data_IF_304195983544
#
_entry.id   IF_304195983544
#
_cell.length_a   1.000
_cell.length_b   1.000
_cell.length_c   1.000
_cell.angle_alpha   90.00
_cell.angle_beta   90.00
_cell.angle_gamma   90.00
#
_symmetry.space_group_name_H-M   'P 1'
#
loop_
_entity.id
_entity.type
_entity.pdbx_description
1 polymer ?
#
# COMPACT_ATOMS: atom_id res chain seq x y z
N UNK A 1 -25.82 -26.82 -0.35
CA UNK A 1 -25.35 -25.45 -0.40
C UNK A 1 -26.10 -24.33 0.81
N UNK A 2 -25.72 -24.28 1.95
CA UNK A 2 -26.83 -23.28 2.97
C UNK A 2 -26.92 -21.60 2.29
N UNK A 3 -28.03 -21.27 2.25
CA UNK A 3 -28.41 -20.18 2.03
C UNK A 3 -27.87 -19.19 2.76
N UNK A 4 -26.67 -18.37 2.91
CA UNK A 4 -25.93 -17.62 3.70
C UNK A 4 -27.45 -16.41 3.80
N UNK A 5 -27.97 -16.44 5.54
CA UNK A 5 -28.84 -15.64 5.12
C UNK A 5 -28.25 -13.85 4.76
N UNK A 6 -29.33 -12.82 4.44
CA UNK A 6 -28.85 -11.78 3.87
C UNK A 6 -28.73 -11.19 5.65
N UNK A 7 -27.42 -9.98 5.20
CA UNK A 7 -27.08 -9.15 6.20
C UNK A 7 -28.24 -8.03 6.62
N UNK A 8 -28.50 -7.81 7.66
CA UNK A 8 -29.37 -6.49 7.77
C UNK A 8 -29.02 -5.06 7.64
N UNK A 9 -29.91 -4.92 6.83
CA UNK A 9 -29.25 -3.21 5.90
C UNK A 9 -28.75 -2.04 6.87
N UNK A 10 -29.95 -2.00 8.06
CA UNK A 10 -29.22 -1.00 9.01
C UNK A 10 -27.58 -1.10 9.79
N UNK A 11 -27.32 -2.46 9.77
CA UNK A 11 -25.52 -2.87 10.34
C UNK A 11 -24.87 -2.53 9.23
N UNK A 12 -24.89 -2.80 7.94
CA UNK A 12 -24.96 -2.15 6.89
C UNK A 12 -24.44 -0.50 6.45
N UNK A 13 -25.61 -0.04 6.59
CA UNK A 13 -25.14 1.53 6.57
C UNK A 13 -24.39 1.68 7.71
N UNK A 14 -24.68 1.60 8.85
CA UNK A 14 -23.57 2.19 10.17
C UNK A 14 -21.93 1.78 9.75
N UNK A 15 -21.95 0.26 9.60
CA UNK A 15 -20.53 0.43 9.08
C UNK A 15 -20.54 1.02 8.45
N UNK A 16 -20.64 1.30 7.07
CA UNK A 16 -20.42 2.09 6.26
C UNK A 16 -19.87 3.44 5.84
N UNK A 17 -20.77 4.14 7.13
CA UNK A 17 -20.76 5.69 7.65
C UNK A 17 -19.68 5.61 8.46
N UNK A 18 -19.31 4.89 9.28
CA UNK A 18 -17.51 5.09 10.14
C UNK A 18 -16.94 4.78 9.12
N UNK A 19 -16.98 3.73 8.23
CA UNK A 19 -15.66 4.12 7.44
C UNK A 19 -15.57 4.69 6.67
N UNK A 20 -17.06 5.57 5.99
CA UNK A 20 -16.63 7.03 5.11
C UNK A 20 -16.22 7.70 6.21
N UNK A 21 -16.49 8.13 7.33
CA UNK A 21 -15.65 8.96 8.34
C UNK A 21 -14.23 9.04 8.14
N UNK A 22 -13.82 7.44 8.89
CA UNK A 22 -12.71 7.12 8.99
C UNK A 22 -11.88 7.16 7.53
N UNK A 23 -11.93 7.57 6.72
CA UNK A 23 -11.45 8.11 5.53
C UNK A 23 -10.63 9.40 5.44
N UNK A 24 -11.15 10.53 5.69
CA UNK A 24 -10.46 11.40 6.52
C UNK A 24 -9.49 11.60 7.03
N UNK A 25 -9.55 10.43 8.19
CA UNK A 25 -7.80 10.47 9.10
C UNK A 25 -6.45 9.94 8.35
N UNK A 26 -6.27 9.86 6.78
CA UNK A 26 -5.56 9.37 6.46
C UNK A 26 -4.81 10.39 5.46
N UNK A 27 -3.90 11.33 6.30
CA UNK A 27 -3.69 12.40 6.25
C UNK A 27 -2.11 12.10 4.88
N UNK A 28 -1.15 11.06 5.72
CA UNK A 28 0.20 10.63 4.93
C UNK A 28 0.27 9.69 4.38
N UNK A 29 -0.04 9.21 3.17
CA UNK A 29 0.06 8.09 3.06
C UNK A 29 1.09 7.96 1.66
N UNK A 30 1.72 6.46 1.35
CA UNK A 30 2.84 6.04 0.38
C UNK A 30 2.30 5.15 -0.51
N UNK A 31 1.62 4.86 -1.29
CA UNK A 31 1.68 3.77 -2.31
C UNK A 31 3.08 3.00 -2.51
N UNK A 32 3.97 1.84 -2.01
CA UNK A 32 4.96 1.48 -2.42
C UNK A 32 5.55 0.31 -1.84
N UNK A 33 7.06 0.06 -1.97
CA UNK A 33 7.43 -0.77 -0.94
C UNK A 33 9.04 -0.73 -0.69
N UNK A 34 9.44 -1.20 0.43
CA UNK A 34 10.54 -1.25 0.59
C UNK A 34 11.45 -2.45 0.36
N UNK A 35 12.28 -1.96 -0.41
CA UNK A 35 13.43 -2.82 -1.31
C UNK A 35 14.86 -2.41 -0.29
N UNK A 36 15.37 -3.59 0.10
CA UNK A 36 17.09 -3.68 0.62
C UNK A 36 17.67 -4.39 -0.29
N UNK A 37 18.59 -3.88 -0.80
CA UNK A 37 19.63 -3.88 -1.96
C UNK A 37 20.85 -3.26 -1.95
N UNK A 38 21.76 -4.02 -2.63
CA UNK A 38 23.22 -3.53 -2.92
C UNK A 38 22.79 -2.38 -4.48
N UNK A 39 23.66 -1.69 -4.69
CA UNK A 39 23.98 -0.98 -5.68
C UNK A 39 25.46 -0.50 -6.40
N UNK A 40 25.30 -0.86 -8.01
CA UNK A 40 26.41 -0.58 -8.42
C UNK A 40 26.56 0.58 -8.82
N UNK A 41 28.12 1.48 -9.10
CA UNK A 41 28.65 2.61 -8.79
C UNK A 41 28.84 2.80 -9.94
N UNK A 42 28.94 4.26 -10.74
CA UNK A 42 29.70 5.01 -12.03
C UNK A 42 31.14 4.25 -12.13
N UNK A 43 32.15 4.07 -10.87
CA UNK A 43 33.25 4.43 -11.42
C UNK A 43 33.93 2.83 -12.00
N UNK A 44 34.51 2.83 -13.12
CA UNK A 44 34.72 1.56 -14.15
C UNK A 44 35.52 0.59 -13.67
N UNK A 45 36.35 1.00 -12.52
CA UNK A 45 37.25 0.12 -12.16
C UNK A 45 37.23 -0.88 -10.79
N UNK A 46 35.92 -0.77 -10.05
CA UNK A 46 34.85 -1.04 -9.36
C UNK A 46 34.88 -2.46 -8.62
N UNK A 47 34.93 -2.94 -8.07
CA UNK A 47 34.80 -4.41 -7.35
C UNK A 47 33.25 -4.52 -7.36
N UNK A 48 32.61 -3.68 -7.79
CA UNK A 48 30.63 -3.69 -7.74
C UNK A 48 30.98 -4.27 -9.08
N UNK A 49 31.37 -3.84 -10.14
CA UNK A 49 31.55 -4.44 -11.58
C UNK A 49 32.03 -5.67 -11.92
N UNK A 50 32.76 -6.29 -11.28
CA UNK A 50 33.25 -7.91 -11.43
C UNK A 50 32.70 -8.54 -12.20
N UNK A 51 32.78 -9.38 -13.21
CA UNK A 51 32.11 -10.61 -13.87
C UNK A 51 31.82 -11.63 -13.07
N UNK A 52 33.06 -11.47 -12.39
CA UNK A 52 32.81 -12.81 -11.31
C UNK A 52 32.90 -12.15 -10.09
N UNK A 53 32.31 -12.33 -8.77
CA UNK A 53 31.71 -12.57 -7.56
C UNK A 53 31.32 -10.72 -7.42
N UNK A 54 30.99 -10.39 -7.93
CA UNK A 54 30.63 -8.30 -7.70
C UNK A 54 30.34 -8.14 -6.28
N UNK A 55 31.17 -7.12 -5.88
CA UNK A 55 31.20 -6.29 -4.41
C UNK A 55 29.97 -5.31 -4.34
N UNK A 56 28.80 -5.51 -4.31
CA UNK A 56 27.97 -4.58 -4.51
C UNK A 56 28.41 -3.67 -3.34
N UNK A 57 27.37 -2.16 -3.25
CA UNK A 57 27.96 -0.90 -2.19
C UNK A 57 26.72 -1.62 -1.40
N UNK A 58 26.52 -1.10 -0.06
CA UNK A 58 25.90 -0.98 0.88
C UNK A 58 25.42 -2.68 1.90
N UNK A 59 24.28 -3.48 1.62
CA UNK A 59 22.66 -3.20 1.23
C UNK A 59 22.12 -1.38 1.75
N UNK A 60 21.49 -1.43 0.67
CA UNK A 60 21.13 -0.19 1.54
C UNK A 60 19.40 -0.15 0.91
N UNK A 61 18.45 0.91 1.76
CA UNK A 61 17.05 0.84 2.20
C UNK A 61 16.85 1.80 1.10
N UNK A 62 15.65 1.35 0.07
CA UNK A 62 14.71 2.18 -1.32
C UNK A 62 12.98 1.88 -1.06
N UNK A 63 12.86 3.02 -1.09
CA UNK A 63 11.48 3.38 -1.35
C UNK A 63 11.30 2.64 -3.10
N UNK A 64 10.71 1.62 -3.56
CA UNK A 64 10.03 1.66 -4.91
C UNK A 64 8.48 2.43 -4.92
N UNK A 65 7.94 3.20 -5.40
CA UNK A 65 6.89 3.53 -5.74
C UNK A 65 6.65 3.70 -7.17
N UNK A 66 5.29 2.94 -7.49
CA UNK A 66 4.90 2.97 -9.28
C UNK A 66 4.07 4.58 -9.15
N UNK A 67 4.60 5.08 -10.06
CA UNK A 67 3.81 6.65 -10.40
C UNK A 67 3.26 6.20 -11.96
N UNK A 68 1.98 6.19 -12.20
CA UNK A 68 1.25 5.60 -13.49
C UNK A 68 1.69 4.48 -14.11
N UNK A 69 2.94 4.43 -15.29
CA UNK A 69 3.51 3.65 -16.13
C UNK A 69 4.96 3.24 -15.54
N UNK A 70 5.53 4.08 -14.67
CA UNK A 70 6.77 4.24 -14.31
C UNK A 70 6.96 3.44 -12.93
N UNK A 71 7.77 3.10 -12.65
CA UNK A 71 8.56 2.86 -11.53
C UNK A 71 9.79 3.94 -10.94
N UNK A 72 9.34 4.96 -9.79
CA UNK A 72 10.74 5.62 -9.21
C UNK A 72 11.02 4.78 -8.25
N UNK A 73 12.77 4.93 -7.62
CA UNK A 73 13.08 4.49 -6.78
C UNK A 73 14.25 5.26 -5.87
N UNK A 74 13.84 5.86 -4.63
CA UNK A 74 14.62 6.71 -3.89
C UNK A 74 15.08 6.13 -2.87
N UNK A 75 16.38 6.33 -2.73
CA UNK A 75 17.15 5.80 -1.48
C UNK A 75 16.79 6.64 0.15
N UNK A 76 16.57 5.73 0.99
CA UNK A 76 16.48 6.39 2.35
C UNK A 76 17.20 5.94 3.19
N UNK A 77 17.54 7.47 4.06
CA UNK A 77 18.22 7.05 4.95
C UNK A 77 17.59 6.84 6.19
N UNK A 78 17.97 7.00 7.58
CA UNK A 78 17.09 6.49 8.76
C UNK A 78 15.93 7.39 8.98
N UNK A 79 16.15 9.11 8.24
CA UNK A 79 14.58 9.51 8.65
C UNK A 79 14.05 9.38 7.62
N UNK A 80 14.02 9.51 6.85
CA UNK A 80 13.14 8.52 5.25
C UNK A 80 12.61 6.95 5.38
N UNK A 81 13.56 6.08 5.78
CA UNK A 81 13.41 5.19 6.50
C UNK A 81 11.78 5.23 7.27
N UNK A 82 12.17 5.87 8.23
CA UNK A 82 10.37 5.87 9.10
C UNK A 82 9.51 6.58 8.62
N UNK A 83 9.51 7.68 7.89
CA UNK A 83 8.43 8.09 7.05
C UNK A 83 7.78 7.66 6.52
N UNK A 84 8.73 7.09 5.24
CA UNK A 84 8.44 5.37 3.97
C UNK A 84 7.59 4.46 4.98
N UNK A 85 7.85 3.90 6.03
CA UNK A 85 7.14 2.94 7.05
C UNK A 85 5.50 3.40 7.30
N UNK A 86 6.00 4.78 7.78
CA UNK A 86 4.31 5.77 8.47
C UNK A 86 3.76 5.47 6.94
N UNK A 87 4.25 6.44 6.11
CA UNK A 87 3.15 6.35 4.85
C UNK A 87 2.64 5.14 4.08
N UNK A 88 3.46 3.83 4.02
CA UNK A 88 3.12 2.25 3.70
C UNK A 88 2.02 1.95 4.60
N UNK A 89 2.54 2.30 5.65
CA UNK A 89 0.90 1.62 6.70
C UNK A 89 -0.41 2.47 6.59
N UNK A 90 -0.12 4.18 6.62
CA UNK A 90 -1.14 4.71 5.90
C UNK A 90 -1.67 4.06 4.93
N UNK A 91 -0.73 4.12 4.02
CA UNK A 91 -1.89 3.80 2.69
C UNK A 91 -2.11 2.11 2.29
N UNK A 92 -1.45 1.29 3.63
CA UNK A 92 -2.60 0.10 4.02
C UNK A 92 -4.10 0.11 4.25
N UNK A 93 -4.14 0.72 4.93
CA UNK A 93 -5.21 0.76 6.24
C UNK A 93 -6.15 2.05 5.44
N UNK A 94 -5.77 2.44 4.90
CA UNK A 94 -6.68 3.18 3.83
C UNK A 94 -7.10 2.75 2.53
N UNK A 95 -6.75 1.49 2.10
CA UNK A 95 -6.92 0.23 1.07
C UNK A 95 -7.40 -0.42 1.53
N UNK A 96 -7.55 -1.06 2.65
CA UNK A 96 -8.41 -1.86 3.37
C UNK A 96 -9.72 -1.33 3.80
N UNK A 97 -9.01 -0.06 4.29
CA UNK A 97 -11.23 0.45 4.48
C UNK A 97 -11.76 0.72 3.03
N UNK A 98 -11.16 1.52 1.75
CA UNK A 98 -11.35 1.16 0.81
C UNK A 98 -12.12 -0.42 0.02
N UNK A 99 -11.64 -1.44 0.26
CA UNK A 99 -12.19 -2.47 0.55
C UNK A 99 -13.37 -3.05 0.90
N UNK A 100 -13.36 -2.91 2.07
CA UNK A 100 -14.27 -3.24 3.07
C UNK A 100 -15.63 -2.26 2.64
N UNK A 101 -15.56 -1.02 2.40
CA UNK A 101 -16.31 0.01 1.88
C UNK A 101 -17.27 -0.77 0.73
N UNK A 102 -16.20 -1.14 -0.11
CA UNK A 102 -16.56 -1.76 -1.31
C UNK A 102 -17.60 -3.11 -1.75
N UNK A 103 -17.38 -3.72 -0.65
CA UNK A 103 -17.65 -5.15 0.17
C UNK A 103 -18.79 -4.90 0.99
N UNK A 104 -19.08 -3.83 1.13
CA UNK A 104 -20.22 -3.40 1.93
C UNK A 104 -21.17 -2.60 0.77
N UNK A 105 -21.12 -1.81 -0.02
CA UNK A 105 -21.55 -1.45 -1.02
C UNK A 105 -21.94 -2.87 -1.93
N UNK A 106 -21.06 -3.33 -2.70
CA UNK A 106 -21.86 -4.20 -3.20
C UNK A 106 -22.93 -5.60 -2.11
N UNK A 107 -22.80 -5.24 -1.10
CA UNK A 107 -23.72 -6.40 -0.34
C UNK A 107 -24.77 -5.62 -0.77
N UNK A 108 -25.10 -4.36 0.12
CA UNK A 108 -26.43 -3.44 -0.24
C UNK A 108 -26.54 -3.70 -1.75
N UNK A 109 -26.37 -3.69 -2.47
CA UNK A 109 -26.81 -3.46 -3.48
C UNK A 109 -27.28 -5.06 -3.92
N UNK A 110 -27.00 -5.96 -3.76
CA UNK A 110 -26.97 -7.37 -3.55
C UNK A 110 -28.08 -7.76 -3.11
N UNK A 111 -28.39 -7.21 -1.77
CA UNK A 111 -29.68 -7.81 -1.36
C UNK A 111 -30.40 -6.63 -0.77
N UNK A 112 -30.28 -5.17 -0.98
CA UNK A 112 -30.96 -3.99 -0.35
C UNK A 112 -30.86 -3.15 -1.70
N UNK A 113 -30.97 -3.28 -3.04
CA UNK A 113 -31.02 -2.35 -4.19
C UNK A 113 -32.52 -1.73 -3.96
N UNK A 114 -33.20 -2.30 -3.50
CA UNK A 114 -34.72 -1.91 -3.08
C UNK A 114 -34.51 -0.65 -2.22
N UNK A 115 -33.70 0.00 -1.49
CA UNK A 115 -33.39 1.02 -0.46
C UNK A 115 -32.35 1.92 -0.91
N UNK A 116 -31.57 1.43 -2.27
CA UNK A 116 -30.81 2.32 -2.39
C UNK A 116 -31.41 3.84 -3.05
#
# INVERSE_FOLDING_TARGET
MERLRPPVYGALLKERDLLVESLSANVFILRGSLRRHGNICGRSNCSCKRTEDPKLHGPYDYLSHRYKDKTQTIFLNKKKLLLAKKGIAGYNRLIETVYRLSEINFRILRYHYNKL
#
